data_IF_348344402716
#
_entry.id   IF_348344402716
#
_cell.length_a   1.000
_cell.length_b   1.000
_cell.length_c   1.000
_cell.angle_alpha   90.00
_cell.angle_beta   90.00
_cell.angle_gamma   90.00
#
_symmetry.space_group_name_H-M   'P 1'
#
loop_
_entity.id
_entity.type
_entity.pdbx_description
1 polymer ?
#
# COMPACT_ATOMS: atom_id res chain seq x y z
N UNK A 1 6.60 27.83 30.24
CA UNK A 1 5.92 27.11 29.93
C UNK A 1 5.82 26.63 28.50
N UNK A 2 7.10 25.45 28.34
CA UNK A 2 7.34 25.45 26.87
C UNK A 2 5.87 24.06 26.10
N UNK A 3 6.10 24.64 25.10
CA UNK A 3 4.79 23.97 24.61
C UNK A 3 4.55 22.38 24.66
N UNK A 4 5.78 21.81 25.17
CA UNK A 4 5.95 20.13 25.60
C UNK A 4 5.15 20.49 26.86
N UNK A 5 4.92 20.96 28.29
CA UNK A 5 4.24 21.00 28.85
C UNK A 5 2.63 20.93 28.75
N UNK A 6 1.96 21.64 27.88
CA UNK A 6 0.63 21.88 27.33
C UNK A 6 0.27 20.99 27.09
N UNK A 7 1.07 19.86 26.20
CA UNK A 7 0.78 18.45 25.90
C UNK A 7 0.78 17.27 26.56
N UNK A 8 2.02 17.11 27.97
CA UNK A 8 2.26 16.54 28.65
C UNK A 8 0.50 16.67 29.67
N UNK A 9 -0.25 17.18 29.64
CA UNK A 9 -1.19 17.51 30.39
C UNK A 9 -2.44 16.71 29.74
N UNK A 10 -2.22 16.67 28.37
CA UNK A 10 -3.56 16.42 27.42
C UNK A 10 -3.98 14.57 27.26
N UNK A 11 -2.67 13.47 27.22
CA UNK A 11 -2.65 12.60 27.01
C UNK A 11 -3.37 11.64 28.68
N UNK A 12 -4.12 12.42 29.41
CA UNK A 12 -4.36 11.54 30.54
C UNK A 12 -5.86 10.98 30.46
N UNK A 13 -6.16 9.62 30.66
CA UNK A 13 -7.40 8.89 30.76
C UNK A 13 -8.27 9.78 31.44
N UNK A 14 -8.51 10.74 32.64
CA UNK A 14 -9.30 11.30 32.81
C UNK A 14 -9.94 12.54 31.75
N UNK A 15 -8.85 12.62 30.85
CA UNK A 15 -9.69 13.63 29.63
C UNK A 15 -10.22 13.13 28.49
N UNK A 16 -10.51 11.82 28.41
CA UNK A 16 -10.95 10.85 27.44
C UNK A 16 -12.45 10.99 27.75
N UNK A 17 -13.21 10.97 26.93
CA UNK A 17 -14.99 11.17 26.82
C UNK A 17 -15.54 9.83 27.76
N UNK A 18 -16.47 10.34 28.63
CA UNK A 18 -17.05 9.20 29.34
C UNK A 18 -17.29 8.08 28.23
N UNK A 19 -18.44 8.55 27.71
CA UNK A 19 -19.11 7.58 26.29
C UNK A 19 -17.35 7.09 25.35
N UNK A 20 -16.67 7.28 25.49
CA UNK A 20 -15.47 6.71 24.72
C UNK A 20 -15.04 5.51 26.09
N UNK A 21 -14.90 5.78 27.14
CA UNK A 21 -14.43 5.21 27.92
C UNK A 21 -15.11 3.60 28.11
N UNK A 22 -16.73 4.08 28.23
CA UNK A 22 -17.63 3.21 28.07
C UNK A 22 -17.47 2.19 26.99
N UNK A 23 -17.07 2.73 25.79
CA UNK A 23 -16.75 2.05 24.83
C UNK A 23 -15.86 0.74 24.75
N UNK A 24 -14.81 1.53 25.24
CA UNK A 24 -13.55 0.73 25.59
C UNK A 24 -13.71 -0.70 26.21
N UNK A 25 -14.37 -0.14 27.65
CA UNK A 25 -14.85 -1.03 28.49
C UNK A 25 -15.49 -1.90 28.32
N UNK A 26 -16.90 -1.71 27.13
CA UNK A 26 -17.76 -2.74 26.45
C UNK A 26 -16.97 -3.42 25.91
N UNK A 27 -16.13 -3.18 25.20
CA UNK A 27 -14.79 -4.04 24.03
C UNK A 27 -14.05 -4.23 24.75
N UNK A 28 -13.20 -4.47 25.67
CA UNK A 28 -12.12 -4.79 26.79
C UNK A 28 -10.93 -4.77 26.32
N UNK A 29 -10.95 -2.94 26.18
CA UNK A 29 -9.57 -1.96 25.43
C UNK A 29 -9.06 -1.29 26.57
N UNK A 30 -8.10 -1.61 26.68
CA UNK A 30 -7.09 -0.83 28.02
C UNK A 30 -7.23 0.43 27.83
N UNK A 31 -7.76 1.43 28.56
CA UNK A 31 -7.56 3.05 27.71
C UNK A 31 -6.51 3.06 28.06
N UNK A 32 -5.41 2.91 29.01
CA UNK A 32 -3.66 3.22 29.19
C UNK A 32 -2.91 3.40 27.59
N UNK A 33 -3.76 2.54 26.21
CA UNK A 33 -3.24 2.84 24.92
C UNK A 33 -3.30 3.77 24.30
N UNK A 34 -4.19 4.59 24.80
CA UNK A 34 -4.44 5.86 24.55
C UNK A 34 -3.77 7.19 25.07
N UNK A 35 -2.84 6.78 26.34
CA UNK A 35 -2.14 7.86 27.17
C UNK A 35 -0.90 7.91 26.73
N UNK A 36 -0.41 6.98 25.52
CA UNK A 36 1.26 6.19 25.12
C UNK A 36 1.63 7.82 24.48
N UNK A 37 3.01 8.73 24.70
CA UNK A 37 3.03 9.71 24.01
C UNK A 37 4.02 9.50 22.85
N UNK A 38 5.20 8.78 23.24
CA UNK A 38 6.16 8.91 22.13
C UNK A 38 6.30 7.22 21.62
N UNK A 39 5.22 7.24 19.83
CA UNK A 39 4.61 6.22 19.25
C UNK A 39 6.07 6.04 18.42
N UNK A 40 6.78 4.48 18.56
CA UNK A 40 7.56 4.82 17.76
C UNK A 40 7.54 5.33 16.11
N UNK A 41 8.51 5.58 15.34
CA UNK A 41 8.07 5.28 13.59
C UNK A 41 8.89 3.95 13.40
N UNK A 42 8.34 3.45 11.98
CA UNK A 42 9.10 2.15 11.50
C UNK A 42 9.50 2.81 10.18
N UNK A 43 10.75 2.14 9.86
CA UNK A 43 11.03 1.84 8.02
C UNK A 43 11.25 0.62 7.92
N UNK A 44 11.37 0.56 6.18
CA UNK A 44 11.44 -0.21 5.89
C UNK A 44 12.31 -0.61 4.48
N UNK A 45 13.51 -1.40 4.66
CA UNK A 45 14.33 -1.38 3.42
C UNK A 45 13.73 -1.44 2.35
N UNK A 46 14.61 -0.73 0.99
CA UNK A 46 13.75 -1.03 -0.10
C UNK A 46 14.60 -2.05 -0.62
N UNK A 47 13.96 -3.12 -0.60
CA UNK A 47 15.50 -4.54 -1.35
C UNK A 47 15.76 -4.52 -2.90
N UNK A 48 14.63 -3.57 -3.89
CA UNK A 48 15.14 -3.65 -5.02
C UNK A 48 16.04 -2.92 -5.32
N UNK A 49 16.22 -1.74 -4.52
CA UNK A 49 18.03 -1.08 -4.21
C UNK A 49 19.01 -2.26 -4.54
N UNK A 50 20.47 -1.40 -5.76
CA UNK A 50 21.31 -2.37 -5.66
C UNK A 50 22.07 -1.99 -4.56
N UNK A 51 22.38 -1.25 -3.95
CA UNK A 51 23.18 -0.79 -2.64
C UNK A 51 22.12 -0.77 -1.65
N UNK A 52 21.70 -1.08 -0.38
CA UNK A 52 21.33 -0.94 0.88
C UNK A 52 22.00 -0.09 1.85
N UNK A 53 21.36 0.68 2.06
CA UNK A 53 21.89 1.21 3.16
C UNK A 53 22.21 0.62 4.26
N UNK A 54 23.62 0.65 5.31
CA UNK A 54 23.76 -0.37 6.59
C UNK A 54 22.90 0.41 8.15
N UNK A 55 22.82 -0.39 8.67
CA UNK A 55 22.39 0.51 10.13
C UNK A 55 22.52 0.99 10.73
N UNK A 56 24.20 1.67 10.84
CA UNK A 56 24.85 2.26 11.09
C UNK A 56 24.62 3.55 10.40
N UNK A 57 25.01 3.30 8.64
CA UNK A 57 24.20 4.83 8.04
C UNK A 57 23.17 5.31 7.98
N UNK A 58 21.84 4.25 8.40
CA UNK A 58 20.77 4.97 8.70
C UNK A 58 20.60 5.68 10.22
N UNK A 59 21.50 4.55 11.05
CA UNK A 59 21.24 5.70 12.69
C UNK A 59 22.15 7.22 12.44
N UNK A 60 22.98 7.23 12.00
CA UNK A 60 23.41 8.45 11.54
C UNK A 60 22.53 9.43 11.13
N UNK A 61 21.94 8.81 9.80
CA UNK A 61 21.39 9.86 9.03
C UNK A 61 20.06 10.40 9.86
N UNK A 62 19.42 9.25 10.86
CA UNK A 62 18.19 9.70 11.16
C UNK A 62 18.62 10.46 12.96
N UNK A 63 19.60 10.45 13.08
CA UNK A 63 20.38 10.65 14.40
C UNK A 63 19.39 10.17 15.51
N UNK A 64 18.94 8.64 15.57
CA UNK A 64 18.53 7.62 16.51
C UNK A 64 19.04 6.37 16.50
N UNK A 65 18.73 5.41 17.57
CA UNK A 65 19.11 4.12 17.17
C UNK A 65 17.92 3.28 16.67
N UNK A 66 18.47 2.62 15.68
CA UNK A 66 17.32 1.21 15.22
C UNK A 66 17.19 0.19 16.01
N UNK A 67 15.92 -0.45 16.18
CA UNK A 67 15.99 -1.91 16.73
C UNK A 67 15.42 -2.55 15.44
N UNK A 68 15.39 -3.84 14.88
CA UNK A 68 15.09 -4.99 13.97
C UNK A 68 13.48 -5.49 14.69
N UNK A 69 12.76 -5.14 13.64
CA UNK A 69 11.33 -6.22 14.67
C UNK A 69 11.47 -7.35 14.15
N UNK A 70 11.12 -8.26 15.40
CA UNK A 70 10.89 -9.98 15.05
C UNK A 70 10.14 -10.01 13.85
N UNK A 71 10.19 -11.27 13.41
CA UNK A 71 9.38 -11.66 11.85
C UNK A 71 9.09 -11.17 11.01
N UNK A 72 9.96 -9.74 10.49
CA UNK A 72 10.04 -8.98 9.59
C UNK A 72 11.54 -8.27 9.04
N UNK A 73 11.67 -9.18 8.36
CA UNK A 73 13.25 -8.80 7.49
C UNK A 73 13.00 -7.34 7.34
N UNK A 74 14.34 -6.61 7.26
CA UNK A 74 14.21 -5.38 6.96
C UNK A 74 13.82 -3.98 7.41
N UNK A 75 13.06 -4.96 8.30
CA UNK A 75 12.09 -3.73 8.86
C UNK A 75 13.01 -3.31 10.62
N UNK A 76 12.41 -1.68 10.56
CA UNK A 76 13.18 -0.98 11.74
C UNK A 76 12.25 -0.52 12.43
N UNK A 77 12.20 -0.30 13.55
CA UNK A 77 11.81 0.75 14.45
C UNK A 77 12.53 1.56 15.13
N UNK A 78 12.51 3.25 15.54
CA UNK A 78 13.02 4.10 16.07
C UNK A 78 12.05 4.59 16.72
N UNK A 79 12.94 6.16 16.90
CA UNK A 79 12.29 6.98 18.21
C UNK A 79 11.10 7.88 17.44
N UNK A 80 10.04 8.20 18.07
CA UNK A 80 9.26 9.09 17.19
C UNK A 80 9.27 10.39 17.04
N UNK A 81 10.36 10.92 17.22
CA UNK A 81 10.54 12.21 17.03
C UNK A 81 11.80 12.24 16.19
N UNK A 82 12.14 11.53 15.42
CA UNK A 82 12.92 11.55 13.98
C UNK A 82 12.06 11.69 13.05
N UNK A 83 12.51 12.63 12.15
CA UNK A 83 12.02 13.19 11.17
C UNK A 83 12.89 12.13 9.77
N UNK A 84 12.01 11.39 9.47
CA UNK A 84 12.62 10.29 8.74
C UNK A 84 12.24 11.13 7.06
N UNK A 85 11.43 12.11 6.81
CA UNK A 85 11.33 13.09 5.71
C UNK A 85 12.79 13.58 5.12
N UNK A 86 13.46 13.57 6.09
CA UNK A 86 14.79 14.28 5.89
C UNK A 86 16.14 13.45 5.59
N UNK A 87 15.80 12.08 5.72
CA UNK A 87 16.76 11.46 5.67
C UNK A 87 17.26 10.95 4.31
N UNK A 88 18.36 10.74 3.94
CA UNK A 88 18.91 10.79 2.22
C UNK A 88 18.31 9.47 1.59
N UNK A 89 19.01 8.31 2.79
CA UNK A 89 18.18 7.23 2.20
C UNK A 89 16.49 6.88 2.10
N UNK A 90 15.84 7.61 2.68
CA UNK A 90 14.29 8.09 2.21
C UNK A 90 14.01 8.70 1.28
N UNK A 91 14.96 9.81 1.10
CA UNK A 91 14.75 10.93 -0.38
C UNK A 91 15.12 10.13 -1.16
N UNK A 92 15.91 9.15 -1.44
CA UNK A 92 16.54 8.29 -2.50
C UNK A 92 15.71 7.33 -2.74
N UNK A 93 15.05 6.83 -2.01
CA UNK A 93 13.79 5.92 -2.33
C UNK A 93 14.53 4.26 -1.43
N UNK A 94 15.63 4.39 -0.76
CA UNK A 94 15.99 3.37 -0.35
C UNK A 94 15.16 2.80 1.00
N UNK A 95 14.16 3.39 1.40
CA UNK A 95 13.93 3.19 2.71
C UNK A 95 11.95 4.00 2.29
N UNK A 96 11.18 2.60 2.89
CA UNK A 96 10.14 3.46 3.24
C UNK A 96 9.88 3.54 4.74
N UNK A 97 8.83 4.84 4.62
CA UNK A 97 7.98 5.27 6.12
C UNK A 97 6.79 4.09 5.92
N UNK A 98 6.72 3.80 7.12
CA UNK A 98 5.29 2.34 6.86
C UNK A 98 5.07 2.40 8.38
N UNK A 99 4.43 2.26 9.00
CA UNK A 99 3.37 1.99 10.10
C UNK A 99 3.59 0.25 10.56
N UNK A 100 4.60 -0.37 11.48
CA UNK A 100 4.59 -1.77 12.08
C UNK A 100 2.97 -2.82 11.87
N UNK A 101 2.12 -1.86 11.86
CA UNK A 101 0.90 -2.92 11.98
C UNK A 101 0.34 -3.15 10.05
N UNK A 102 0.74 -2.22 9.26
CA UNK A 102 0.76 -1.95 7.82
C UNK A 102 1.47 -3.01 7.06
N UNK A 103 2.90 -2.74 7.81
CA UNK A 103 4.26 -4.05 7.97
C UNK A 103 3.45 -5.30 7.68
N UNK A 104 2.89 -5.64 8.82
CA UNK A 104 2.88 -7.18 9.11
C UNK A 104 1.27 -7.42 8.31
N UNK A 105 0.04 -6.69 7.91
CA UNK A 105 -0.84 -6.66 6.82
C UNK A 105 -0.20 -7.57 5.70
N UNK A 106 0.65 -6.20 4.67
CA UNK A 106 1.04 -6.70 3.72
C UNK A 106 1.92 -8.13 3.61
N UNK A 107 2.87 -7.91 5.05
CA UNK A 107 3.92 -9.86 5.24
C UNK A 107 3.09 -10.98 5.32
N UNK A 108 1.15 -10.80 5.84
CA UNK A 108 0.74 -11.88 5.66
C UNK A 108 0.07 -12.32 4.98
N UNK A 109 0.29 -11.33 3.72
CA UNK A 109 -0.18 -12.00 2.12
C UNK A 109 0.41 -12.70 1.79
N UNK A 110 1.99 -13.12 1.98
CA UNK A 110 2.55 -14.07 1.37
C UNK A 110 2.54 -14.39 0.07
N UNK A 111 3.25 -12.96 -0.26
CA UNK A 111 3.13 -12.32 -1.48
C UNK A 111 4.34 -13.36 -2.47
N UNK A 112 3.81 -13.83 -3.07
CA UNK A 112 4.69 -14.33 -4.07
C UNK A 112 5.09 -13.83 -5.89
N UNK A 113 6.62 -14.02 -6.39
CA UNK A 113 6.79 -13.17 -7.60
C UNK A 113 5.65 -13.44 -8.71
N UNK A 114 4.80 -14.44 -8.84
CA UNK A 114 3.98 -14.13 -10.46
C UNK A 114 2.32 -13.77 -9.39
N UNK A 115 2.44 -13.39 -8.32
CA UNK A 115 1.06 -13.02 -7.74
C UNK A 115 0.41 -11.83 -8.27
N UNK A 116 -0.83 -11.85 -9.19
CA UNK A 116 -1.55 -10.64 -8.93
C UNK A 116 -2.58 -9.88 -7.78
N UNK A 117 -1.51 -8.93 -7.35
CA UNK A 117 -2.03 -8.39 -6.26
C UNK A 117 -3.19 -7.14 -6.33
N UNK A 118 -4.33 -7.48 -5.46
CA UNK A 118 -5.02 -5.76 -5.55
C UNK A 118 -4.99 -4.94 -4.12
N UNK A 119 -4.84 -3.78 -3.87
CA UNK A 119 -4.57 -2.92 -3.08
C UNK A 119 -6.13 -1.91 -3.57
N UNK A 120 -7.02 -2.24 -2.56
CA UNK A 120 -8.65 -1.80 -2.56
C UNK A 120 -8.54 -0.95 -1.65
N UNK A 121 -8.32 0.46 -1.99
CA UNK A 121 -7.91 2.13 -1.05
C UNK A 121 -6.76 1.96 -0.90
N UNK A 122 -5.90 2.00 -2.01
CA UNK A 122 -4.45 1.68 -1.97
C UNK A 122 -3.84 2.89 -1.48
N UNK A 123 -4.48 4.55 -1.14
CA UNK A 123 -3.53 5.79 -1.46
C UNK A 123 -3.67 5.74 0.02
N UNK A 124 -2.53 6.30 0.68
CA UNK A 124 -1.33 6.89 -0.15
C UNK A 124 -0.22 6.18 -0.91
N UNK A 125 -0.06 5.07 -0.70
CA UNK A 125 0.72 3.70 -1.72
C UNK A 125 1.62 3.29 -0.84
N UNK A 126 1.55 3.26 0.76
CA UNK A 126 2.50 2.70 1.58
C UNK A 126 2.35 1.18 1.41
N UNK A 127 1.15 0.64 1.59
CA UNK A 127 1.08 -0.82 1.07
C UNK A 127 1.31 -1.31 0.01
N UNK A 128 0.60 -0.70 -1.21
CA UNK A 128 1.06 -1.37 -2.19
C UNK A 128 2.35 -1.07 -2.71
N UNK A 129 3.66 -0.06 -2.41
CA UNK A 129 4.84 -0.32 -2.02
C UNK A 129 5.86 -1.14 -1.75
N UNK A 130 5.23 -1.16 -0.25
CA UNK A 130 5.71 -2.81 0.41
C UNK A 130 5.77 -3.61 -0.36
N UNK A 131 4.22 -4.11 -1.10
CA UNK A 131 4.00 -5.16 -1.57
C UNK A 131 4.51 -5.43 -2.74
N UNK A 132 4.86 -4.48 -3.40
CA UNK A 132 5.30 -4.32 -4.41
C UNK A 132 7.37 -4.06 -4.56
N UNK A 133 7.52 -4.23 -3.20
CA UNK A 133 8.78 -4.54 -2.88
C UNK A 133 9.27 -6.16 -2.89
N UNK A 134 8.24 -6.64 -1.76
CA UNK A 134 8.01 -8.07 -1.74
C UNK A 134 7.88 -8.79 -2.87
N UNK A 135 6.89 -8.43 -3.66
CA UNK A 135 7.29 -9.02 -5.06
C UNK A 135 8.22 -9.72 -6.26
N UNK A 136 8.61 -8.06 -5.65
CA UNK A 136 10.15 -8.09 -6.69
C UNK A 136 10.09 -7.39 -7.90
N UNK A 137 11.26 -7.92 -8.73
CA UNK A 137 11.20 -7.42 -10.10
C UNK A 137 11.17 -9.20 -10.59
N UNK A 138 11.58 -10.17 -10.20
CA UNK A 138 11.13 -11.68 -10.75
C UNK A 138 9.63 -12.13 -10.93
N UNK A 139 9.66 -12.88 -11.48
CA UNK A 139 8.17 -13.50 -12.10
C UNK A 139 7.49 -12.66 -13.32
N UNK A 140 5.93 -12.37 -12.81
CA UNK A 140 4.97 -11.82 -14.24
C UNK A 140 3.75 -11.31 -13.21
N UNK A 141 3.87 -10.94 -11.60
CA UNK A 141 3.11 -10.36 -11.03
C UNK A 141 2.76 -9.27 -11.23
N UNK A 142 2.02 -8.74 -10.73
CA UNK A 142 1.37 -6.87 -11.18
C UNK A 142 0.58 -6.50 -10.09
N UNK A 143 0.74 -5.29 -9.49
CA UNK A 143 0.00 -4.43 -8.40
C UNK A 143 -1.16 -3.94 -9.11
N UNK A 144 -2.52 -3.83 -8.86
CA UNK A 144 -3.80 -3.22 -8.92
C UNK A 144 -3.91 -1.95 -7.86
N UNK A 145 -3.70 -1.10 -7.69
CA UNK A 145 -4.43 0.13 -7.02
C UNK A 145 -5.15 0.60 -6.96
N UNK A 146 -6.66 0.93 -6.27
CA UNK A 146 -7.91 1.36 -6.31
C UNK A 146 -7.65 2.46 -4.96
N UNK A 147 -8.52 3.56 -5.43
CA UNK A 147 -9.04 4.40 -5.15
C UNK A 147 -10.04 5.73 -4.66
N UNK A 148 -11.03 5.77 -4.42
CA UNK A 148 -12.19 6.82 -4.86
C UNK A 148 -11.26 8.43 -4.94
N UNK A 149 -10.27 8.54 -3.96
CA UNK A 149 -9.58 10.30 -4.00
C UNK A 149 -8.54 9.98 -5.02
N UNK A 150 -9.02 11.33 -5.91
CA UNK A 150 -7.86 11.34 -7.34
C UNK A 150 -6.61 12.32 -6.29
N UNK A 151 -7.14 13.19 -5.49
CA UNK A 151 -5.81 13.59 -4.73
C UNK A 151 -4.87 12.67 -4.27
N UNK A 152 -5.58 12.08 -3.37
CA UNK A 152 -4.79 10.71 -2.60
C UNK A 152 -4.04 9.80 -3.36
N UNK A 153 -4.76 9.52 -4.82
CA UNK A 153 -4.18 9.05 -5.75
C UNK A 153 -2.89 9.59 -6.79
N UNK A 154 -3.03 11.16 -6.94
CA UNK A 154 -1.80 11.16 -7.10
C UNK A 154 -0.50 11.21 -6.05
N UNK A 155 -0.89 11.18 -4.92
CA UNK A 155 0.05 11.28 -4.06
C UNK A 155 0.73 9.56 -4.19
N UNK A 156 0.11 8.91 -4.42
CA UNK A 156 0.05 7.27 -4.49
C UNK A 156 0.97 6.90 -6.00
N UNK A 157 0.90 7.52 -7.13
CA UNK A 157 1.35 7.78 -8.27
C UNK A 157 3.24 8.49 -7.40
N UNK A 158 3.03 9.48 -7.41
CA UNK A 158 4.32 10.01 -6.79
C UNK A 158 5.15 9.05 -5.91
N UNK A 159 4.42 8.18 -4.82
CA UNK A 159 5.35 7.21 -4.36
C UNK A 159 5.62 5.79 -5.54
N UNK A 160 4.74 5.83 -6.06
CA UNK A 160 5.14 4.83 -7.36
C UNK A 160 6.70 5.10 -8.01
N UNK A 161 6.17 6.35 -8.60
CA UNK A 161 7.63 7.16 -9.28
C UNK A 161 8.70 7.14 -8.37
N UNK A 162 9.09 7.30 -6.76
CA UNK A 162 9.78 7.70 -5.93
C UNK A 162 10.63 5.93 -5.89
N UNK A 163 9.95 5.23 -5.82
CA UNK A 163 10.01 3.82 -5.35
C UNK A 163 10.29 2.88 -6.71
N UNK A 164 10.44 3.85 -7.97
CA UNK A 164 10.36 2.87 -9.31
C UNK A 164 9.91 1.65 -9.40
N UNK A 165 8.59 2.21 -9.32
CA UNK A 165 7.77 0.32 -9.17
C UNK A 165 7.07 0.68 -10.71
N UNK A 166 7.79 -0.89 -11.33
CA UNK A 166 7.54 -1.16 -12.79
C UNK A 166 6.06 -1.69 -12.90
N UNK A 167 5.37 -2.68 -12.13
CA UNK A 167 4.65 -3.20 -12.41
C UNK A 167 2.97 -2.91 -11.67
N UNK A 168 2.54 -1.86 -11.56
CA UNK A 168 1.57 -1.47 -10.97
C UNK A 168 0.69 -0.46 -12.00
N UNK A 169 -0.30 -0.79 -11.74
CA UNK A 169 -1.57 0.35 -12.20
C UNK A 169 -2.29 0.97 -11.16
N UNK A 170 -3.06 2.23 -11.52
CA UNK A 170 -3.75 3.14 -10.52
C UNK A 170 -5.17 3.23 -11.16
N UNK A 171 -6.03 3.07 -10.41
CA UNK A 171 -7.61 3.33 -10.68
C UNK A 171 -8.23 4.64 -10.36
N UNK A 172 -8.76 5.01 -10.26
CA UNK A 172 -9.89 6.45 -9.27
C UNK A 172 -11.15 5.62 -9.65
N UNK A 173 -11.46 4.82 -8.42
CA UNK A 173 -12.78 3.87 -8.48
C UNK A 173 -13.46 4.19 -6.83
N UNK A 174 -14.67 3.70 -7.07
CA UNK A 174 -15.47 3.39 -6.10
C UNK A 174 -14.88 1.29 -5.63
N UNK A 175 -14.35 1.38 -4.51
CA UNK A 175 -13.91 -0.32 -4.48
C UNK A 175 -15.22 -0.87 -4.26
N UNK A 176 -16.16 -0.58 -3.96
CA UNK A 176 -17.50 -1.32 -4.16
C UNK A 176 -18.21 -1.29 -4.97
N UNK A 177 -17.40 -0.82 -6.20
CA UNK A 177 -17.87 -1.64 -7.15
C UNK A 177 -16.97 -1.94 -8.36
N UNK A 178 -15.83 -2.04 -8.08
CA UNK A 178 -14.14 -2.16 -9.44
C UNK A 178 -14.67 -3.32 -9.39
N UNK A 179 -14.57 -3.27 -10.68
CA UNK A 179 -14.97 -4.96 -11.83
C UNK A 179 -13.58 -5.26 -12.20
N UNK A 180 -12.50 -4.70 -12.36
CA UNK A 180 -11.53 -4.71 -13.43
C UNK A 180 -10.97 -5.69 -12.96
N UNK A 181 -10.51 -6.80 -13.50
CA UNK A 181 -9.54 -8.14 -13.27
C UNK A 181 -8.09 -8.04 -13.46
N UNK A 182 -7.49 -8.94 -13.17
CA UNK A 182 -5.62 -8.82 -13.19
C UNK A 182 -5.21 -8.86 -14.68
N UNK A 183 -4.41 -8.08 -14.46
CA UNK A 183 -3.53 -7.45 -16.18
C UNK A 183 -3.81 -8.99 -17.17
N UNK A 184 -4.34 -9.33 -18.21
CA UNK A 184 -4.51 -10.46 -19.00
C UNK A 184 -3.56 -10.12 -19.98
N UNK A 185 -2.67 -9.09 -19.92
CA UNK A 185 -1.54 -9.01 -21.42
C UNK A 185 0.03 -9.66 -21.10
N UNK A 186 -0.36 -10.17 -19.70
CA UNK A 186 0.88 -10.87 -19.04
C UNK A 186 1.32 -12.13 -19.26
N UNK A 187 0.12 -12.82 -20.07
CA UNK A 187 -0.18 -14.58 -20.41
C UNK A 187 0.64 -15.11 -21.56
N UNK A 188 1.48 -14.08 -22.32
CA UNK A 188 2.30 -14.39 -22.76
C UNK A 188 3.57 -15.25 -22.50
N UNK A 189 4.19 -15.23 -20.87
CA UNK A 189 4.72 -15.06 -19.98
C UNK A 189 4.73 -16.32 -19.24
N UNK A 190 3.50 -16.66 -18.29
CA UNK A 190 2.34 -17.81 -18.45
C UNK A 190 2.43 -19.22 -19.05
N UNK A 191 2.24 -18.91 -20.15
CA UNK A 191 2.31 -19.70 -21.05
C UNK A 191 3.60 -20.47 -21.83
N UNK A 192 4.86 -20.00 -21.67
CA UNK A 192 6.13 -20.63 -21.49
C UNK A 192 6.56 -21.09 -20.56
N UNK A 193 5.69 -21.10 -19.62
CA UNK A 193 6.14 -22.28 -18.30
C UNK A 193 5.29 -23.61 -18.10
N UNK A 194 4.46 -24.14 -19.44
CA UNK A 194 3.86 -25.14 -19.54
C UNK A 194 2.32 -25.48 -19.07
N UNK A 195 1.61 -23.87 -18.53
CA UNK A 195 0.28 -24.10 -18.53
C UNK A 195 -1.01 -24.16 -20.21
N UNK A 196 -1.53 -25.10 -20.33
CA UNK A 196 -2.32 -24.97 -21.32
C UNK A 196 -3.09 -24.28 -21.19
N UNK A 197 -3.34 -23.06 -21.63
CA UNK A 197 -5.31 -22.15 -22.01
C UNK A 197 -4.85 -21.26 -23.49
N UNK A 198 -5.61 -21.87 -24.26
CA UNK A 198 -5.44 -21.90 -25.88
C UNK A 198 -7.05 -20.87 -25.58
N UNK A 199 -6.47 -19.46 -25.04
CA UNK A 199 -7.89 -18.24 -26.03
C UNK A 199 -7.05 -17.69 -27.02
N UNK A 200 -7.44 -17.22 -28.39
CA UNK A 200 -7.65 -17.01 -29.35
C UNK A 200 -7.12 -15.92 -29.41
N UNK A 201 -6.23 -14.93 -29.14
CA UNK A 201 -6.37 -12.85 -29.35
C UNK A 201 -7.15 -13.20 -30.84
N UNK A 202 -7.65 -12.73 -31.46
CA UNK A 202 -8.05 -12.82 -33.17
C UNK A 202 -8.04 -11.17 -33.06
N UNK A 203 -6.96 -10.70 -34.07
CA UNK A 203 -6.83 -9.74 -34.61
C UNK A 203 -6.42 -8.36 -33.83
N UNK A 204 -5.62 -7.50 -34.55
CA UNK A 204 -4.88 -6.84 -34.00
C UNK A 204 -5.49 -5.29 -35.01
N UNK A 205 -6.23 -4.47 -34.58
CA UNK A 205 -7.00 -3.17 -35.32
C UNK A 205 -5.51 -1.94 -35.10
N UNK A 206 -5.73 -1.53 -36.46
CA UNK A 206 -4.96 0.15 -36.85
C UNK A 206 -4.70 0.63 -35.79
N UNK A 207 -5.37 0.91 -35.05
CA UNK A 207 -5.43 2.22 -33.42
C UNK A 207 -4.69 1.94 -32.07
N UNK A 208 -4.43 -0.10 -32.58
CA UNK A 208 -3.79 -0.79 -31.47
C UNK A 208 -5.15 -0.93 -29.92
N UNK A 209 -6.34 -0.41 -30.51
CA UNK A 209 -7.71 -1.15 -30.10
C UNK A 209 -7.60 -2.63 -29.98
N UNK A 210 -7.48 -3.21 -28.73
CA UNK A 210 -7.89 -4.82 -28.65
C UNK A 210 -9.35 -4.75 -28.29
N UNK A 211 -10.08 -5.41 -29.37
CA UNK A 211 -11.74 -6.05 -29.43
C UNK A 211 -11.69 -7.68 -29.06
N UNK A 212 -12.23 -7.89 -28.15
CA UNK A 212 -12.36 -9.42 -27.72
C UNK A 212 -14.03 -9.37 -27.76
N UNK A 213 -14.14 -10.02 -28.54
CA UNK A 213 -15.40 -11.18 -28.76
C UNK A 213 -16.05 -12.03 -27.50
N UNK A 214 -16.59 -12.17 -26.93
CA UNK A 214 -16.90 -13.56 -25.92
C UNK A 214 -18.52 -13.61 -26.17
N UNK A 215 -19.27 -14.46 -26.26
CA UNK A 215 -20.48 -14.97 -26.07
C UNK A 215 -21.45 -14.16 -26.19
N UNK A 216 -21.42 -12.63 -26.83
CA UNK A 216 -22.41 -11.89 -27.09
C UNK A 216 -22.90 -10.78 -26.20
N UNK A 217 -22.04 -10.94 -25.26
CA UNK A 217 -22.69 -9.57 -23.83
C UNK A 217 -21.51 -8.55 -24.34
N UNK A 218 -22.32 -6.79 -24.51
CA UNK A 218 -21.21 -6.16 -24.51
C UNK A 218 -20.20 -5.85 -23.25
N UNK A 219 -19.07 -6.36 -23.76
CA UNK A 219 -17.61 -6.01 -23.26
C UNK A 219 -18.10 -4.41 -23.30
N UNK A 220 -17.87 -4.02 -21.76
CA UNK A 220 -17.58 -2.62 -21.33
C UNK A 220 -16.11 -2.07 -21.73
N UNK A 221 -16.35 -0.94 -22.69
CA UNK A 221 -15.09 -0.02 -22.98
C UNK A 221 -14.24 -0.19 -22.10
N UNK A 222 -12.43 -0.50 -21.97
CA UNK A 222 -11.56 -0.99 -21.03
C UNK A 222 -11.87 0.14 -19.98
N UNK A 223 -11.78 0.66 -18.80
CA UNK A 223 -11.50 1.08 -17.95
C UNK A 223 -10.64 1.82 -17.93
N UNK A 224 -9.67 3.22 -17.72
CA UNK A 224 -8.36 4.11 -18.45
C UNK A 224 -7.99 4.27 -17.05
N UNK A 225 -6.31 3.38 -16.69
CA UNK A 225 -6.04 3.49 -15.61
C UNK A 225 -5.52 5.09 -15.42
N UNK A 226 -5.74 5.91 -14.42
CA UNK A 226 -5.49 6.93 -13.90
C UNK A 226 -4.12 6.96 -14.16
N UNK A 227 -3.17 5.82 -14.03
CA UNK A 227 -1.80 5.90 -13.74
C UNK A 227 -1.24 4.28 -14.57
N UNK A 228 -0.47 3.96 -15.49
CA UNK A 228 -0.25 2.51 -16.00
C UNK A 228 0.80 2.71 -16.07
N UNK A 229 2.17 1.89 -16.40
CA UNK A 229 3.35 1.81 -17.39
C UNK A 229 2.68 1.54 -18.41
N UNK A 230 3.60 1.21 -19.59
CA UNK A 230 3.26 1.08 -21.44
C UNK A 230 2.79 -0.42 -21.57
N UNK A 231 3.22 -1.62 -20.73
CA UNK A 231 3.02 -2.68 -20.28
C UNK A 231 1.70 -2.73 -19.67
N UNK A 232 1.34 -1.98 -18.88
CA UNK A 232 -0.24 -2.08 -18.70
C UNK A 232 -1.47 -1.58 -18.71
N UNK A 233 -0.80 -0.22 -19.17
CA UNK A 233 -1.73 0.80 -20.02
C UNK A 233 -2.77 0.66 -20.99
N UNK A 234 -2.49 -0.36 -21.62
CA UNK A 234 -3.34 -0.89 -22.79
C UNK A 234 -3.76 -2.33 -22.62
N UNK A 235 -3.71 -2.69 -21.05
CA UNK A 235 -4.72 -4.02 -21.00
C UNK A 235 -6.21 -4.11 -21.74
N UNK A 236 -6.28 -5.72 -22.13
CA UNK A 236 -7.64 -5.33 -22.81
C UNK A 236 -8.92 -5.90 -21.50
N UNK A 237 -8.20 -6.31 -20.43
CA UNK A 237 -9.14 -6.20 -19.25
C UNK A 237 -10.36 -7.27 -19.68
N UNK A 238 -9.82 -8.30 -20.04
CA UNK A 238 -10.61 -9.60 -20.42
C UNK A 238 -11.26 -10.17 -18.93
N UNK A 239 -12.33 -10.38 -19.04
CA UNK A 239 -13.55 -11.00 -18.35
C UNK A 239 -13.69 -11.92 -18.02
N UNK A 240 -12.54 -12.63 -17.53
CA UNK A 240 -12.84 -14.05 -17.38
C UNK A 240 -11.82 -14.91 -16.07
N UNK A 241 -12.63 -16.03 -15.60
CA UNK A 241 -12.30 -16.40 -14.04
C UNK A 241 -10.29 -16.75 -13.91
N UNK A 242 -9.86 -16.98 -14.95
CA UNK A 242 -8.69 -17.03 -15.25
C UNK A 242 -7.73 -15.72 -14.93
N UNK A 243 -8.15 -14.68 -14.71
CA UNK A 243 -7.68 -13.09 -14.43
C UNK A 243 -8.20 -12.76 -13.44
N UNK A 244 -8.55 -13.23 -12.43
CA UNK A 244 -9.26 -12.95 -11.00
C UNK A 244 -7.39 -12.78 -9.97
N UNK A 245 -7.39 -11.79 -8.98
CA UNK A 245 -6.22 -11.50 -8.35
C UNK A 245 -5.77 -12.83 -7.35
N UNK A 246 -4.52 -13.01 -7.24
CA UNK A 246 -4.41 -13.71 -6.11
C UNK A 246 -4.26 -13.44 -4.79
N UNK A 247 -3.90 -12.07 -4.34
CA UNK A 247 -3.74 -11.88 -3.47
C UNK A 247 -4.87 -10.07 -3.40
N UNK A 248 -5.52 -10.01 -2.52
CA UNK A 248 -6.29 -8.71 -1.70
C UNK A 248 -5.84 -8.20 -0.39
N UNK A 249 -5.84 -6.79 -0.66
CA UNK A 249 -5.42 -6.19 0.58
C UNK A 249 -6.68 -4.93 0.51
N UNK A 250 -7.17 -5.16 1.83
CA UNK A 250 -8.49 -3.77 1.32
C UNK A 250 -8.32 -2.96 2.58
N UNK A 251 -7.44 -1.96 3.26
CA UNK A 251 -7.67 -1.34 4.26
C UNK A 251 -8.85 -0.51 4.98
N UNK A 252 -8.98 0.05 6.14
CA UNK A 252 -10.25 0.15 6.43
C UNK A 252 -10.07 1.57 6.38
N UNK A 253 -11.24 2.10 6.35
CA UNK A 253 -11.45 2.91 6.21
C UNK A 253 -11.13 4.07 7.51
N UNK A 254 -9.48 5.00 7.21
CA UNK A 254 -9.10 5.50 8.45
C UNK A 254 -10.11 7.29 7.98
N UNK A 255 -10.58 7.30 8.81
CA UNK A 255 -11.10 8.87 9.03
C UNK A 255 -10.34 9.34 10.23
N UNK A 256 -10.29 10.54 10.10
CA UNK A 256 -9.37 11.21 10.39
C UNK A 256 -10.33 11.64 11.93
N UNK A 257 -11.63 11.17 12.19
CA UNK A 257 -12.09 11.45 13.26
C UNK A 257 -11.62 10.79 14.33
N UNK A 258 -10.95 9.43 14.51
CA UNK A 258 -10.26 8.70 15.52
C UNK A 258 -9.02 9.06 15.79
N UNK A 259 -8.09 9.96 15.70
CA UNK A 259 -6.60 10.93 15.86
C UNK A 259 -7.17 10.55 17.45
N UNK A 260 -6.48 10.50 18.03
CA UNK A 260 -6.07 11.22 19.32
C UNK A 260 -6.16 12.84 19.68
N UNK A 261 -5.81 13.46 18.79
CA UNK A 261 -6.63 15.25 18.53
C UNK A 261 -7.51 14.96 18.52
N UNK A 262 -8.27 14.59 17.67
CA UNK A 262 -9.81 14.65 17.57
C UNK A 262 -10.83 14.03 18.61
N UNK A 263 -10.63 12.60 19.22
CA UNK A 263 -10.85 12.56 20.52
C UNK A 263 -10.83 13.63 21.89
N UNK A 264 -9.72 13.95 21.70
CA UNK A 264 -9.51 15.15 23.01
C UNK A 264 -10.49 16.56 22.48
N UNK A 265 -10.63 16.57 21.56
CA UNK A 265 -11.43 17.48 20.93
C UNK A 265 -12.71 17.37 21.44
N UNK A 266 -13.29 16.35 21.47
CA UNK A 266 -14.94 16.19 22.39
C UNK A 266 -14.86 15.75 23.12
N UNK A 267 -13.95 15.86 24.49
CA UNK A 267 -13.70 16.11 25.57
C UNK A 267 -14.06 17.21 26.57
N UNK A 268 -14.13 18.50 25.20
CA UNK A 268 -14.60 19.82 25.83
C UNK A 268 -16.00 20.62 25.41
#
# INVERSE_FOLDING_TARGET
>A
MSFDDDLASALSISKLPPAFLEFLQANEIDPQIYTIRDLPRYIRLNTQHSRLPTREELEEQLGTKLWSVDGIDGFYGLNGRSRIVDCIAYKEGKIFGIDLSSGIAVCALDIQPDDHILDLCCAPGAKLCMASNILGVSGCGTITGVDISRERISTCRSLIKKYKIGRARLFIADGTSFSVLAPSFLDPIRRMNGENCVAEVTSKSRDGKFKVQENGELQQDPLQPFWAPKTLRNDPQIRSPEFLYDKVIVDAECTHDGSISHILKASN
#
